data_IF_498121253163
#
_entry.id   IF_498121253163
#
_cell.length_a   1.000
_cell.length_b   1.000
_cell.length_c   1.000
_cell.angle_alpha   90.00
_cell.angle_beta   90.00
_cell.angle_gamma   90.00
#
_symmetry.space_group_name_H-M   'P 1'
#
loop_
_entity.id
_entity.type
_entity.pdbx_description
1 polymer ?
#
# COMPACT_ATOMS: atom_id res chain seq x y z
N UNK A 1 -32.88 -2.75 -5.34
CA UNK A 1 -30.96 -2.27 -5.62
C UNK A 1 -29.96 -2.74 -4.97
N UNK A 2 -29.74 -3.87 -5.12
CA UNK A 2 -28.41 -4.47 -4.56
C UNK A 2 -27.20 -3.60 -4.56
N UNK A 3 -26.65 -3.10 -3.68
CA UNK A 3 -25.85 -2.33 -3.56
C UNK A 3 -24.50 -2.96 -3.24
N UNK A 4 -23.98 -3.83 -3.96
CA UNK A 4 -22.47 -4.26 -4.00
C UNK A 4 -21.63 -3.08 -3.63
N UNK A 5 -21.50 -2.85 -3.01
CA UNK A 5 -20.18 -2.08 -2.43
C UNK A 5 -19.21 -2.87 -2.71
N UNK A 6 -18.46 -2.46 -3.63
CA UNK A 6 -17.08 -2.80 -4.53
C UNK A 6 -16.24 -2.40 -3.87
N UNK A 7 -15.32 -3.11 -3.14
CA UNK A 7 -14.17 -3.00 -2.62
C UNK A 7 -13.32 -2.10 -3.20
N UNK A 8 -12.65 -1.22 -3.18
CA UNK A 8 -11.49 -0.84 -3.89
C UNK A 8 -10.48 -1.52 -3.84
N UNK A 9 -10.25 -2.68 -4.64
CA UNK A 9 -8.71 -3.25 -4.93
C UNK A 9 -7.98 -2.98 -5.05
N UNK A 10 -6.97 -2.87 -4.28
CA UNK A 10 -5.68 -1.90 -4.91
C UNK A 10 -5.18 -3.25 -5.36
N UNK A 11 -4.95 -3.06 -6.91
CA UNK A 11 -4.65 -3.91 -7.58
C UNK A 11 -2.96 -3.54 -7.84
N UNK A 12 -2.13 -2.68 -7.01
CA UNK A 12 -0.58 -1.97 -7.28
C UNK A 12 -0.71 -1.61 -5.68
N UNK A 13 -0.09 -2.34 -4.88
CA UNK A 13 0.08 -1.95 -3.07
C UNK A 13 1.50 -1.13 -3.62
N UNK A 14 2.09 -1.78 -4.24
CA UNK A 14 3.47 -0.84 -4.30
C UNK A 14 3.35 0.42 -5.12
N UNK A 15 1.77 1.33 -5.83
CA UNK A 15 1.80 2.18 -6.59
C UNK A 15 1.98 3.55 -5.58
N UNK A 16 2.81 4.12 -6.64
CA UNK A 16 2.93 6.13 -6.06
C UNK A 16 1.78 6.32 -5.21
N UNK A 17 0.02 6.79 -6.02
CA UNK A 17 -0.49 6.84 -4.89
C UNK A 17 -1.09 5.86 -3.45
N UNK A 18 -0.80 4.87 -3.60
CA UNK A 18 -0.87 3.96 -2.41
C UNK A 18 0.18 4.20 -1.24
N UNK A 19 1.34 4.46 -1.54
CA UNK A 19 2.72 4.36 -0.88
C UNK A 19 2.52 5.66 -0.04
N UNK A 20 2.02 6.81 -0.77
CA UNK A 20 1.24 8.19 -0.24
C UNK A 20 0.03 8.05 0.99
N UNK A 21 -1.07 7.24 0.28
CA UNK A 21 -1.71 7.09 1.02
C UNK A 21 -1.59 6.00 2.67
N UNK A 22 -0.44 5.20 1.96
CA UNK A 22 -0.24 4.21 3.20
C UNK A 22 0.88 5.25 4.36
N UNK A 23 0.95 6.62 4.56
CA UNK A 23 1.50 7.29 5.49
C UNK A 23 3.49 7.08 4.87
N UNK A 24 3.51 6.71 3.97
CA UNK A 24 5.42 6.76 3.41
C UNK A 24 5.57 8.05 3.16
N UNK A 25 6.93 8.43 3.75
CA UNK A 25 7.11 9.52 3.55
C UNK A 25 7.89 9.80 2.05
N UNK A 26 7.39 10.71 1.86
CA UNK A 26 7.79 11.58 0.18
C UNK A 26 9.05 10.60 -0.25
N UNK A 27 9.74 11.29 0.98
CA UNK A 27 11.14 10.65 0.42
C UNK A 27 11.61 9.31 0.07
N UNK A 28 10.84 8.91 0.71
CA UNK A 28 11.28 7.18 0.42
C UNK A 28 10.32 6.85 -1.03
N UNK A 29 8.74 7.44 -0.87
CA UNK A 29 8.52 7.50 -2.10
C UNK A 29 9.13 7.44 -3.31
N UNK A 30 9.64 9.00 -3.38
CA UNK A 30 10.27 9.31 -4.72
C UNK A 30 12.01 8.82 -5.17
N UNK A 31 12.55 8.20 -3.95
CA UNK A 31 13.42 7.15 -3.96
C UNK A 31 13.02 5.59 -4.85
N UNK A 32 12.29 5.15 -4.13
CA UNK A 32 11.68 4.34 -4.47
C UNK A 32 11.38 3.69 -6.05
N UNK A 33 10.40 5.17 -6.63
CA UNK A 33 9.59 5.66 -7.71
C UNK A 33 11.06 5.47 -8.75
N UNK A 34 11.82 6.10 -8.66
CA UNK A 34 13.24 6.34 -9.69
C UNK A 34 13.97 4.66 -9.60
N UNK A 35 13.56 3.94 -9.09
CA UNK A 35 14.16 2.34 -9.17
C UNK A 35 13.86 1.45 -10.15
N UNK A 36 14.57 1.16 -11.31
CA UNK A 36 13.78 -0.11 -12.08
C UNK A 36 13.20 -1.48 -10.98
N UNK A 37 12.70 -1.99 -11.97
CA UNK A 37 11.68 -2.50 -11.87
C UNK A 37 12.34 -3.96 -10.59
N UNK A 38 13.66 -4.47 -11.29
CA UNK A 38 14.48 -4.93 -10.85
C UNK A 38 15.26 -4.70 -9.39
N UNK A 39 15.80 -3.45 -9.34
CA UNK A 39 15.96 -2.80 -8.52
C UNK A 39 14.89 -2.48 -7.31
N UNK A 40 13.59 -2.21 -7.49
CA UNK A 40 12.60 -1.75 -6.62
C UNK A 40 12.64 -3.12 -5.99
N UNK A 41 12.54 -4.59 -6.55
CA UNK A 41 12.74 -5.43 -5.66
C UNK A 41 13.60 -6.09 -5.03
N UNK A 42 14.85 -5.51 -5.07
CA UNK A 42 16.15 -5.48 -4.51
C UNK A 42 16.16 -4.46 -3.00
N UNK A 43 15.41 -3.26 -3.80
CA UNK A 43 15.39 -1.95 -2.58
C UNK A 43 14.23 -2.33 -1.38
N UNK A 44 13.12 -3.30 -1.89
CA UNK A 44 12.85 -3.79 -0.97
C UNK A 44 12.97 -5.19 0.76
N UNK A 45 14.33 -5.17 -0.05
CA UNK A 45 15.33 -5.90 1.11
C UNK A 45 15.71 -4.91 1.88
N UNK A 46 15.94 -3.61 1.95
CA UNK A 46 16.90 -3.01 2.60
C UNK A 46 16.26 -2.31 3.55
N UNK A 47 16.81 -1.59 4.95
CA UNK A 47 16.00 -1.40 5.97
C UNK A 47 14.85 -0.36 5.41
N UNK A 48 15.31 0.72 4.32
CA UNK A 48 14.13 1.69 3.85
C UNK A 48 13.44 1.39 3.24
N UNK A 49 13.66 -0.16 2.24
CA UNK A 49 12.58 -0.57 1.88
C UNK A 49 10.92 -1.97 2.96
N UNK A 50 12.06 -1.97 3.89
CA UNK A 50 11.32 -2.75 4.62
C UNK A 50 10.31 -1.94 5.17
N UNK A 51 10.78 -0.46 5.80
CA UNK A 51 9.65 0.47 6.07
C UNK A 51 8.62 0.84 5.35
N UNK A 52 8.90 1.12 4.05
CA UNK A 52 8.25 0.77 2.61
C UNK A 52 6.87 -0.11 3.22
N UNK A 53 7.51 -1.36 3.47
CA UNK A 53 6.71 -2.27 3.53
C UNK A 53 5.44 -2.71 4.35
N UNK A 54 6.26 -2.49 5.44
CA UNK A 54 5.23 -2.36 7.02
C UNK A 54 4.28 -1.22 7.15
N UNK A 55 4.33 0.22 6.60
CA UNK A 55 3.44 0.93 6.07
C UNK A 55 2.03 0.25 4.98
N UNK A 56 2.70 0.15 4.34
CA UNK A 56 1.96 -0.26 2.96
C UNK A 56 0.74 -1.62 3.76
N UNK A 57 1.87 -2.39 4.60
CA UNK A 57 1.03 -3.52 5.27
C UNK A 57 -0.20 -3.40 6.05
N UNK A 58 0.12 -2.73 7.15
CA UNK A 58 -0.63 -1.82 8.25
C UNK A 58 -1.59 -0.41 7.52
N UNK A 59 -1.62 -0.15 6.36
CA UNK A 59 -2.68 0.32 5.42
C UNK A 59 -3.49 -0.72 5.33
N UNK A 60 -3.19 -1.48 4.63
CA UNK A 60 -3.83 -2.98 4.15
C UNK A 60 -4.80 -3.60 4.46
N UNK A 61 -4.11 -3.91 5.83
CA UNK A 61 -4.71 -4.42 7.11
C UNK A 61 -6.11 -3.38 7.61
N UNK A 62 -5.67 -2.23 8.09
CA UNK A 62 -6.90 -0.69 8.04
C UNK A 62 -7.92 -1.20 7.53
N UNK A 63 -7.42 -1.05 6.37
CA UNK A 63 -8.26 -1.31 5.04
C UNK A 63 -9.51 -2.56 5.26
N UNK A 64 -8.95 -3.81 5.05
CA UNK A 64 -9.39 -5.20 5.53
C UNK A 64 -10.81 -5.02 6.97
N UNK A 65 -9.79 -4.36 7.72
CA UNK A 65 -10.62 -4.73 9.20
C UNK A 65 -11.97 -3.11 8.66
N UNK A 66 -11.82 -1.93 7.84
CA UNK A 66 -12.92 -1.07 7.82
C UNK A 66 -13.76 -1.60 7.03
N UNK A 67 -13.62 -2.76 6.27
CA UNK A 67 -14.20 -3.06 4.88
C UNK A 67 -15.09 -4.44 5.81
N UNK A 68 -14.91 -5.35 6.47
CA UNK A 68 -15.44 -6.23 7.70
C UNK A 68 -16.42 -5.72 8.57
N UNK A 69 -15.81 -4.19 9.08
CA UNK A 69 -16.80 -3.98 9.95
C UNK A 69 -17.73 -3.03 9.05
N UNK A 70 -18.05 -2.83 7.68
CA UNK A 70 -18.92 -2.44 7.08
C UNK A 70 -19.59 -3.24 6.43
N UNK A 71 -19.16 -4.29 6.55
CA UNK A 71 -20.25 -5.68 5.91
C UNK A 71 -21.16 -6.09 6.57
N UNK A 72 -20.71 -5.66 8.48
CA UNK A 72 -21.58 -6.39 9.07
C UNK A 72 -22.20 -5.66 10.06
N UNK A 73 -22.34 -4.49 9.85
CA UNK A 73 -23.34 -3.32 9.74
C UNK A 73 -24.62 -3.33 9.21
#
# INVERSE_FOLDING_TARGET
>A
MNMTTSVPQIREPLATPVLIQAGVPVQHVLWFNRLSPSAKMRALTTQRGTEILNSVRDFMTVLAHVNKANVAA
#
